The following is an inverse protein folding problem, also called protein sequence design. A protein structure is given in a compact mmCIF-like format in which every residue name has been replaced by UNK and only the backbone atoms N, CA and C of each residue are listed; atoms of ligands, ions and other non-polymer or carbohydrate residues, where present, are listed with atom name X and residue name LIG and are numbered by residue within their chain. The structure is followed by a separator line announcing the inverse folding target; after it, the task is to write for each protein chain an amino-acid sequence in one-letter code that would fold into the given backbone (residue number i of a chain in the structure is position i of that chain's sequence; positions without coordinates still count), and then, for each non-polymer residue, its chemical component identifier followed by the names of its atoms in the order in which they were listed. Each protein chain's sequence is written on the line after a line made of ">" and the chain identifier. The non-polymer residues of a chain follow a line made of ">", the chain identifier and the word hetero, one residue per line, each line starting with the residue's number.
data_IF_496515708085
#
_entry.id   IF_496515708085
#
_cell.length_a   1.000
_cell.length_b   1.000
_cell.length_c   1.000
_cell.angle_alpha   90.00
_cell.angle_beta   90.00
_cell.angle_gamma   90.00
#
_symmetry.space_group_name_H-M   'P 1'
#
loop_
_entity.id
_entity.type
_entity.pdbx_description
1 polymer ?
#
# COMPACT_ATOMS: atom_id res chain seq x y z
N UNK A 1 30.68 -15.06 3.62
CA UNK A 1 29.72 -15.05 3.48
C UNK A 1 28.80 -16.12 2.90
N UNK A 2 27.89 -17.18 2.95
CA UNK A 2 27.72 -17.97 1.85
C UNK A 2 26.48 -16.99 1.25
N UNK A 3 26.24 -17.15 -0.52
CA UNK A 3 25.57 -16.65 -1.20
C UNK A 3 24.46 -18.00 -1.67
N UNK A 4 23.08 -17.68 -1.86
CA UNK A 4 22.55 -18.85 -2.83
C UNK A 4 21.31 -18.12 -3.45
N UNK A 5 21.05 -18.47 -4.91
CA UNK A 5 20.23 -18.43 -5.50
C UNK A 5 18.91 -17.98 -5.17
N UNK A 6 17.65 -17.41 -4.70
CA UNK A 6 16.41 -17.16 -4.49
C UNK A 6 15.66 -16.94 -5.74
N UNK A 7 14.52 -17.50 -6.02
CA UNK A 7 13.42 -16.69 -6.85
C UNK A 7 13.13 -15.89 -6.42
N UNK A 8 12.44 -14.14 -6.90
CA UNK A 8 11.52 -13.46 -6.30
C UNK A 8 10.07 -13.83 -7.07
N UNK A 9 9.11 -13.82 -6.18
CA UNK A 9 8.12 -13.96 -6.86
C UNK A 9 7.28 -12.59 -7.19
N UNK A 10 7.81 -12.23 -8.39
CA UNK A 10 7.26 -10.62 -9.36
C UNK A 10 7.32 -10.94 -10.34
N UNK A 11 6.83 -10.53 -11.00
CA UNK A 11 6.07 -10.56 -12.95
C UNK A 11 7.38 -9.99 -13.22
N UNK A 12 7.35 -10.23 -14.19
CA UNK A 12 8.70 -9.94 -14.98
C UNK A 12 8.46 -8.61 -15.92
N UNK A 13 7.43 -7.93 -15.89
CA UNK A 13 6.37 -6.98 -16.21
C UNK A 13 6.75 -5.70 -15.05
N UNK A 14 6.92 -6.21 -14.08
CA UNK A 14 7.34 -4.87 -12.82
C UNK A 14 9.26 -4.97 -12.92
N UNK A 15 9.57 -6.22 -13.23
CA UNK A 15 11.04 -5.35 -13.15
C UNK A 15 11.25 -5.23 -14.61
N UNK A 16 10.47 -5.56 -16.03
CA UNK A 16 10.87 -4.19 -17.33
C UNK A 16 10.58 -2.92 -17.00
N UNK A 17 9.47 -2.57 -16.56
CA UNK A 17 8.40 -1.20 -15.71
C UNK A 17 9.96 -0.25 -14.87
N UNK A 18 10.50 -1.14 -14.41
CA UNK A 18 11.17 -0.16 -12.95
C UNK A 18 12.45 -0.08 -13.96
N UNK A 19 13.05 -1.27 -14.32
CA UNK A 19 14.67 -1.30 -15.41
C UNK A 19 14.13 0.10 -16.37
N UNK A 20 13.21 0.23 -17.14
CA UNK A 20 12.83 1.56 -17.60
C UNK A 20 12.84 2.71 -17.04
N UNK A 21 11.85 2.45 -16.30
CA UNK A 21 12.19 4.26 -15.69
C UNK A 21 13.18 4.46 -14.86
N UNK A 22 13.96 3.63 -14.30
CA UNK A 22 15.55 4.05 -13.49
C UNK A 22 16.63 4.25 -14.41
N UNK A 23 16.10 3.64 -15.81
CA UNK A 23 17.39 3.91 -16.76
C UNK A 23 17.14 5.48 -17.60
N UNK A 24 15.67 5.52 -17.60
CA UNK A 24 15.25 7.22 -17.96
C UNK A 24 15.76 7.93 -16.97
N UNK A 25 15.60 8.10 -15.53
CA UNK A 25 15.82 8.70 -14.55
C UNK A 25 17.72 8.86 -14.65
N UNK A 26 18.48 7.55 -14.59
CA UNK A 26 19.89 7.83 -14.96
C UNK A 26 20.59 8.59 -15.98
N UNK A 27 19.84 8.43 -16.88
CA UNK A 27 19.86 9.70 -17.94
C UNK A 27 19.85 10.87 -17.71
N UNK A 28 18.62 11.35 -17.13
CA UNK A 28 18.40 12.56 -16.92
C UNK A 28 19.44 13.38 -15.75
N UNK A 29 19.72 12.47 -14.92
CA UNK A 29 20.58 12.78 -14.02
C UNK A 29 22.05 12.87 -14.32
N UNK A 30 21.89 12.66 -15.36
CA UNK A 30 23.43 11.93 -16.25
C UNK A 30 24.44 11.10 -15.08
N UNK A 31 23.53 10.04 -14.49
CA UNK A 31 24.69 9.25 -13.58
C UNK A 31 24.38 7.64 -14.19
N UNK A 32 24.74 7.65 -15.90
CA UNK A 32 24.53 6.23 -16.21
C UNK A 32 25.56 5.65 -15.68
N UNK A 33 26.77 5.58 -15.75
CA UNK A 33 27.71 5.08 -15.06
C UNK A 33 28.04 4.75 -13.79
N UNK A 34 27.12 3.38 -13.41
CA UNK A 34 27.11 2.95 -12.13
C UNK A 34 27.34 1.20 -11.69
N UNK A 35 27.49 1.02 -10.54
CA UNK A 35 27.95 -0.74 -10.32
C UNK A 35 27.13 -1.51 -10.96
N UNK A 36 25.88 -1.15 -10.66
CA UNK A 36 24.93 -2.43 -10.77
C UNK A 36 23.75 -1.38 -12.27
N UNK A 37 23.83 -2.20 -13.52
CA UNK A 37 22.80 -1.84 -14.19
C UNK A 37 21.33 -1.31 -14.03
N UNK A 38 20.54 -0.87 -14.73
CA UNK A 38 19.37 -0.38 -14.05
C UNK A 38 18.14 -1.54 -13.95
N UNK A 39 18.52 -2.77 -15.07
CA UNK A 39 18.51 -4.09 -14.22
C UNK A 39 18.20 -4.63 -12.97
N UNK A 40 19.92 -4.93 -13.14
CA UNK A 40 20.10 -5.22 -11.51
C UNK A 40 19.75 -4.41 -10.27
N UNK A 41 19.65 -2.70 -10.76
CA UNK A 41 19.08 -1.73 -9.48
C UNK A 41 17.73 -2.23 -9.69
N UNK A 42 16.97 -2.67 -10.52
CA UNK A 42 15.51 -2.92 -10.42
C UNK A 42 15.20 -3.93 -9.72
N UNK A 43 15.91 -4.96 -9.93
CA UNK A 43 15.93 -7.17 -9.20
C UNK A 43 16.64 -6.02 -7.88
N UNK A 44 17.10 -5.68 -7.59
CA UNK A 44 17.88 -5.85 -5.84
C UNK A 44 16.56 -4.80 -5.29
N UNK A 45 15.64 -3.97 -6.01
CA UNK A 45 14.54 -3.50 -5.46
C UNK A 45 13.85 -4.28 -5.03
N UNK A 46 13.57 -5.07 -6.22
CA UNK A 46 12.14 -5.78 -6.06
C UNK A 46 12.14 -6.54 -4.90
N UNK A 47 13.77 -7.72 -5.20
CA UNK A 47 13.93 -8.38 -4.11
C UNK A 47 13.76 -8.08 -2.26
N UNK A 48 14.08 -6.58 -2.38
CA UNK A 48 13.91 -6.13 -0.98
C UNK A 48 12.50 -5.82 -0.70
N UNK A 49 11.86 -5.05 -1.40
CA UNK A 49 9.75 -4.67 -1.50
C UNK A 49 9.46 -5.92 -1.08
N UNK A 50 9.38 -6.95 -1.92
CA UNK A 50 8.85 -8.27 -1.82
C UNK A 50 9.46 -9.35 -1.00
N UNK A 51 10.58 -9.25 -0.61
CA UNK A 51 10.90 -10.36 0.31
C UNK A 51 11.29 -9.80 1.42
N UNK A 52 11.78 -8.71 1.61
CA UNK A 52 11.90 -8.25 3.32
C UNK A 52 13.59 -8.23 3.22
N UNK A 53 14.43 -8.67 2.19
CA UNK A 53 15.53 -8.77 2.83
C UNK A 53 16.25 -7.55 3.07
N UNK A 54 17.28 -7.91 4.17
CA UNK A 54 18.11 -6.77 4.81
C UNK A 54 18.65 -6.26 3.47
N UNK A 55 19.69 -5.30 3.92
CA UNK A 55 20.62 -4.30 2.82
C UNK A 55 22.23 -5.84 2.85
N UNK A 56 22.42 -5.94 3.48
CA UNK A 56 23.34 -6.95 4.31
C UNK A 56 23.15 -7.78 3.13
N UNK A 57 22.19 -8.66 3.35
CA UNK A 57 22.16 -9.75 2.82
C UNK A 57 21.74 -9.40 0.70
N UNK A 58 21.42 -8.67 0.46
CA UNK A 58 21.48 -7.82 -1.22
C UNK A 58 22.77 -7.13 -1.13
N UNK A 59 23.41 -6.57 -0.65
CA UNK A 59 24.97 -5.93 -0.71
C UNK A 59 25.77 -7.49 -1.19
N UNK A 60 25.91 -8.76 -0.36
CA UNK A 60 26.37 -9.99 -0.80
C UNK A 60 25.90 -10.46 -1.90
N UNK A 61 25.01 -10.76 -1.77
CA UNK A 61 24.33 -11.35 -3.47
C UNK A 61 24.28 -10.70 -4.71
N UNK A 62 24.61 -9.22 -4.60
CA UNK A 62 24.64 -8.31 -5.62
C UNK A 62 26.14 -7.87 -6.02
N UNK A 63 26.92 -8.30 -5.24
CA UNK A 63 28.74 -7.89 -5.16
C UNK A 63 28.77 -6.49 -5.04
N UNK A 64 27.94 -5.63 -4.44
CA UNK A 64 28.21 -4.27 -3.95
C UNK A 64 28.23 -3.96 -2.21
N UNK A 65 28.67 -2.74 -2.05
CA UNK A 65 28.66 -2.50 -0.44
C UNK A 65 27.59 -2.01 -0.16
N UNK A 66 26.77 -2.65 0.79
CA UNK A 66 25.80 -2.14 2.04
C UNK A 66 25.06 -0.56 1.29
N UNK A 67 26.02 0.24 1.80
CA UNK A 67 25.42 1.65 1.75
C UNK A 67 24.97 1.30 0.10
N UNK A 68 26.05 1.29 -1.08
CA UNK A 68 25.26 1.42 -2.26
C UNK A 68 24.06 0.48 -2.50
N UNK A 69 23.85 -0.68 -1.56
CA UNK A 69 22.27 -0.99 -1.78
C UNK A 69 21.60 -0.72 -1.37
N UNK A 70 21.34 0.23 -0.07
CA UNK A 70 20.47 1.19 0.30
C UNK A 70 20.34 2.10 -0.43
N UNK A 71 21.12 3.01 -1.20
CA UNK A 71 21.27 4.11 -1.77
C UNK A 71 20.56 3.62 -2.81
N UNK A 72 20.48 2.29 -4.18
CA UNK A 72 19.94 2.06 -4.91
C UNK A 72 18.44 1.46 -4.87
N UNK A 73 18.46 1.04 -3.77
CA UNK A 73 16.52 0.83 -3.00
C UNK A 73 15.93 2.19 -2.47
N UNK A 74 16.77 2.95 -2.31
CA UNK A 74 16.10 4.61 -1.88
C UNK A 74 15.70 4.90 -2.72
N UNK A 75 16.45 5.14 -3.81
CA UNK A 75 16.23 5.67 -5.28
C UNK A 75 15.27 5.57 -5.97
N UNK A 76 15.30 4.27 -6.34
CA UNK A 76 14.09 3.47 -6.96
C UNK A 76 12.75 3.55 -5.83
N UNK A 77 12.80 3.86 -4.79
CA UNK A 77 11.32 3.81 -4.04
C UNK A 77 10.99 4.93 -4.33
N UNK A 78 12.13 6.07 -3.93
CA UNK A 78 11.32 7.42 -4.28
C UNK A 78 11.39 7.51 -5.66
N UNK A 79 11.74 7.31 -6.69
CA UNK A 79 11.04 6.86 -7.99
C UNK A 79 9.84 6.87 -8.46
N UNK A 80 9.79 5.15 -7.49
CA UNK A 80 8.14 4.95 -7.84
C UNK A 80 7.01 5.72 -6.91
N UNK A 81 7.21 5.60 -6.28
CA UNK A 81 6.41 6.58 -5.03
C UNK A 81 6.24 8.12 -5.59
N UNK A 82 7.25 8.68 -6.49
CA UNK A 82 6.44 9.81 -7.37
C UNK A 82 5.75 9.56 -8.55
N UNK A 83 5.40 8.31 -8.71
CA UNK A 83 4.71 7.59 -10.40
C UNK A 83 3.35 7.08 -10.01
N UNK A 84 3.45 7.06 -8.19
CA UNK A 84 1.92 7.07 -7.75
C UNK A 84 0.82 7.40 -7.87
N UNK A 85 -0.43 7.07 -7.80
CA UNK A 85 -1.33 7.77 -8.42
C UNK A 85 -1.68 8.94 -7.22
N UNK A 86 -2.11 10.23 -7.51
CA UNK A 86 -2.90 11.30 -6.53
C UNK A 86 -4.41 10.28 -6.42
N UNK A 87 -4.81 11.17 -5.53
CA UNK A 87 -6.56 10.43 -4.90
C UNK A 87 -7.32 11.11 -6.36
N UNK A 88 -7.19 12.22 -6.94
CA UNK A 88 -7.90 12.61 -8.01
C UNK A 88 -7.94 11.71 -9.04
N UNK A 89 -6.43 11.44 -9.14
CA UNK A 89 -6.57 9.96 -10.63
C UNK A 89 -7.26 9.26 -10.11
N UNK A 90 -7.11 8.69 -8.78
CA UNK A 90 -8.09 7.17 -8.18
C UNK A 90 -9.09 7.71 -8.64
N UNK A 91 -9.64 9.25 -8.20
CA UNK A 91 -11.35 9.33 -8.37
C UNK A 91 -11.94 9.36 -9.70
N UNK A 92 -10.93 9.24 -10.82
CA UNK A 92 -11.09 9.67 -12.49
C UNK A 92 -11.23 8.22 -12.82
N UNK A 93 -10.83 7.32 -11.90
CA UNK A 93 -10.95 5.87 -12.38
C UNK A 93 -11.81 5.10 -12.02
N UNK A 94 -12.20 5.63 -10.48
CA UNK A 94 -13.54 5.34 -9.63
C UNK A 94 -14.52 5.80 -10.07
N UNK A 95 -14.84 6.45 -10.99
CA UNK A 95 -15.88 7.33 -11.10
C UNK A 95 -16.62 6.50 -12.26
N UNK A 96 -15.59 5.68 -13.18
CA UNK A 96 -16.17 4.51 -14.10
C UNK A 96 -16.18 3.07 -13.42
N UNK A 97 -16.49 2.67 -12.15
CA UNK A 97 -16.94 2.17 -11.16
C UNK A 97 -18.14 2.05 -10.95
N UNK A 98 -19.01 0.74 -10.33
CA UNK A 98 -20.65 0.49 -9.93
C UNK A 98 -20.73 1.49 -8.37
N UNK A 99 -19.37 0.80 -7.71
CA UNK A 99 -19.18 1.40 -6.13
C UNK A 99 -17.43 1.32 -6.40
N UNK A 100 -16.91 1.54 -5.14
CA UNK A 100 -15.54 1.12 -5.30
C UNK A 100 -15.73 0.72 -2.77
N UNK A 101 -14.47 0.14 -2.42
CA UNK A 101 -14.32 0.06 -1.66
C UNK A 101 -13.46 0.28 -0.51
N UNK A 102 -13.33 0.76 0.80
CA UNK A 102 -12.08 1.98 1.22
C UNK A 102 -12.63 0.52 2.70
N UNK A 103 -11.45 0.40 3.01
CA UNK A 103 -10.95 -0.27 4.15
C UNK A 103 -9.20 0.45 4.76
N UNK A 104 -9.09 0.39 5.95
CA UNK A 104 -8.34 0.96 6.66
C UNK A 104 -7.30 -0.36 7.11
N UNK A 105 -5.82 0.17 7.18
CA UNK A 105 -4.89 -1.63 7.17
C UNK A 105 -3.91 -0.96 8.09
N UNK A 106 -3.15 -1.83 9.26
CA UNK A 106 -2.31 -1.51 9.97
C UNK A 106 -1.18 -2.13 9.70
N UNK A 107 0.07 -1.25 9.33
CA UNK A 107 1.56 -1.72 9.21
C UNK A 107 2.02 -1.57 10.22
N UNK A 108 2.45 -3.12 10.34
CA UNK A 108 3.64 -3.45 12.10
C UNK A 108 4.34 -2.66 11.50
N UNK A 109 5.16 -1.76 13.02
CA UNK A 109 6.71 -0.71 13.12
C UNK A 109 7.27 -1.75 13.98
N UNK A 110 8.28 -1.63 14.28
CA UNK A 110 9.04 -1.84 15.51
C UNK A 110 8.79 -0.64 16.04
N UNK A 111 8.74 -0.75 17.84
CA UNK A 111 8.02 0.15 18.92
C UNK A 111 9.71 1.15 18.79
N UNK A 112 9.07 2.22 18.50
CA UNK A 112 9.80 3.92 18.54
C UNK A 112 9.70 4.86 19.66
N UNK A 113 10.68 5.45 19.81
CA UNK A 113 10.60 6.52 21.54
C UNK A 113 9.31 7.28 21.62
N UNK A 114 8.89 7.66 19.96
CA UNK A 114 7.49 8.35 20.54
C UNK A 114 6.34 8.00 21.11
N UNK A 115 6.48 6.05 20.58
CA UNK A 115 5.27 5.37 21.90
C UNK A 115 3.72 5.70 21.40
N UNK A 116 3.37 6.13 22.24
CA UNK A 116 2.33 6.23 22.13
C UNK A 116 1.02 6.69 20.64
N UNK A 117 2.21 7.46 19.64
CA UNK A 117 1.05 7.76 18.83
C UNK A 117 1.11 6.72 17.64
N UNK A 118 1.56 5.71 17.50
CA UNK A 118 1.69 4.65 16.46
C UNK A 118 1.18 3.15 17.61
N UNK A 119 0.96 3.27 18.52
CA UNK A 119 0.14 2.24 19.42
C UNK A 119 -1.21 2.16 19.16
N UNK A 120 -1.76 1.41 18.22
CA UNK A 120 -2.92 1.15 17.62
C UNK A 120 -3.67 -0.12 19.11
N UNK A 121 -4.70 0.61 19.85
CA UNK A 121 -5.59 0.11 20.88
C UNK A 121 -6.20 -1.21 20.11
N UNK A 122 -6.93 -1.09 18.79
CA UNK A 122 -7.78 -1.91 18.47
C UNK A 122 -6.61 -3.26 18.26
N UNK A 123 -5.37 -2.77 17.37
CA UNK A 123 -4.10 -4.46 17.01
C UNK A 123 -3.59 -4.29 18.33
N UNK A 124 -3.28 -3.92 19.20
CA UNK A 124 -2.48 -4.03 20.53
C UNK A 124 -0.91 -3.62 19.95
N UNK A 125 -0.83 -3.37 19.02
CA UNK A 125 0.81 -2.97 18.31
C UNK A 125 0.63 -1.97 17.80
N UNK A 126 2.20 -1.70 17.31
CA UNK A 126 2.63 -0.13 17.23
C UNK A 126 2.61 -0.80 15.95
N UNK A 127 2.03 0.45 14.81
CA UNK A 127 1.95 0.54 13.58
C UNK A 127 1.84 1.48 13.04
N UNK A 128 1.42 2.00 11.54
CA UNK A 128 1.08 2.77 10.79
C UNK A 128 0.01 2.24 10.17
N UNK A 129 -1.42 3.20 10.21
CA UNK A 129 -2.47 3.36 9.64
C UNK A 129 -2.34 3.83 8.25
N UNK A 130 -2.99 2.77 6.99
CA UNK A 130 -2.88 3.24 6.16
C UNK A 130 -4.42 2.87 4.99
N UNK A 131 -4.94 3.97 4.57
CA UNK A 131 -5.95 3.96 3.81
C UNK A 131 -6.06 3.47 2.25
N UNK A 132 -6.96 2.30 1.83
CA UNK A 132 -6.89 1.92 0.88
C UNK A 132 -8.23 1.96 -0.10
N UNK A 133 -7.96 2.24 -1.35
CA UNK A 133 -9.40 2.25 -2.15
C UNK A 133 -9.27 1.00 -3.14
N UNK A 134 -10.33 0.04 -3.02
CA UNK A 134 -9.92 -1.11 -4.68
C UNK A 134 -11.63 -0.75 -5.35
N UNK A 135 -11.35 -1.58 -6.01
CA UNK A 135 -12.26 -1.79 -7.37
C UNK A 135 -12.97 -3.43 -6.90
N UNK A 136 -14.56 -3.23 -7.21
CA UNK A 136 -15.65 -4.22 -7.08
C UNK A 136 -14.84 -5.50 -7.54
N UNK A 137 -13.29 -5.69 -8.15
CA UNK A 137 -12.76 -6.84 -8.16
C UNK A 137 -11.79 -6.97 -6.93
N UNK A 138 -11.49 -6.57 -6.22
CA UNK A 138 -10.18 -6.34 -5.32
C UNK A 138 -8.96 -6.14 -6.06
N UNK A 139 -9.23 -5.23 -6.76
CA UNK A 139 -7.88 -4.62 -6.98
C UNK A 139 -7.84 -3.06 -6.87
N UNK A 140 -6.54 -2.98 -6.27
CA UNK A 140 -5.78 -1.71 -5.51
C UNK A 140 -6.29 -0.56 -6.71
N UNK A 141 -6.44 0.00 -6.25
CA UNK A 141 -6.41 1.97 -6.87
C UNK A 141 -5.78 2.12 -7.10
N UNK A 142 -5.78 2.54 -5.48
CA UNK A 142 -5.09 3.79 -4.53
C UNK A 142 -4.75 3.13 -2.77
N UNK A 143 -3.40 3.85 -2.59
CA UNK A 143 -2.88 3.70 -0.95
C UNK A 143 -3.11 5.43 -0.43
N UNK A 144 -2.97 5.66 1.25
CA UNK A 144 -3.04 6.79 1.11
C UNK A 144 -1.58 6.67 1.55
N UNK A 145 -0.90 8.49 2.13
CA UNK A 145 -0.45 8.55 2.81
C UNK A 145 -0.17 8.10 4.47
N UNK A 146 0.97 7.31 4.83
CA UNK A 146 1.18 6.17 6.51
C UNK A 146 0.45 7.33 7.24
N UNK A 147 -0.21 7.17 8.20
CA UNK A 147 -0.46 7.83 9.22
C UNK A 147 -0.30 6.99 10.87
N UNK A 148 -0.28 7.85 11.91
CA UNK A 148 0.13 7.15 13.46
C UNK A 148 -1.05 6.14 13.32
N UNK A 149 -0.46 5.00 13.70
CA UNK A 149 -1.24 3.69 14.11
C UNK A 149 -2.46 3.96 15.10
N UNK A 150 -2.46 4.95 16.12
CA UNK A 150 -3.74 5.18 16.82
C UNK A 150 -4.58 5.79 15.89
N UNK A 151 -4.05 6.47 14.83
CA UNK A 151 -5.33 7.29 13.81
C UNK A 151 -6.49 6.39 13.81
N UNK A 152 -7.82 6.61 13.98
CA UNK A 152 -8.64 5.75 13.98
C UNK A 152 -9.53 6.05 12.11
N UNK A 153 -9.91 4.98 11.52
CA UNK A 153 -10.15 4.95 10.19
C UNK A 153 -11.43 5.85 9.54
N UNK A 154 -12.30 6.81 10.37
CA UNK A 154 -12.86 7.72 9.82
C UNK A 154 -11.91 8.76 9.94
N UNK A 155 -10.95 9.21 10.79
CA UNK A 155 -10.29 10.17 11.15
C UNK A 155 -9.14 10.27 9.69
N UNK A 156 -8.49 9.44 9.19
CA UNK A 156 -7.58 8.88 8.65
C UNK A 156 -8.14 9.60 7.21
N UNK A 157 -9.58 9.18 6.88
CA UNK A 157 -10.25 8.71 5.56
C UNK A 157 -10.49 10.55 5.15
N UNK A 158 -10.98 10.99 6.51
CA UNK A 158 -11.14 12.46 6.61
C UNK A 158 -10.09 13.48 6.51
N UNK A 159 -8.86 13.33 6.97
CA UNK A 159 -7.02 13.76 6.88
C UNK A 159 -7.24 13.76 5.16
N UNK A 160 -7.56 12.46 5.08
CA UNK A 160 -6.32 12.15 2.88
C UNK A 160 -7.77 13.05 2.19
N UNK A 161 -8.77 13.53 2.55
CA UNK A 161 -9.77 13.77 1.39
C UNK A 161 -10.84 12.86 1.15
N UNK A 162 -10.83 11.43 1.71
CA UNK A 162 -11.30 11.04 0.58
C UNK A 162 -12.60 10.83 0.35
N UNK A 163 -13.60 11.10 2.00
CA UNK A 163 -14.90 11.15 1.99
C UNK A 163 -15.26 12.55 1.31
N UNK A 164 -15.01 13.39 1.16
CA UNK A 164 -14.78 14.58 0.25
C UNK A 164 -14.54 14.56 -1.11
N UNK A 165 -14.06 13.74 -1.75
CA UNK A 165 -13.84 12.86 -3.00
C UNK A 165 -14.90 12.29 -3.49
N UNK A 166 -15.22 11.42 -2.48
CA UNK A 166 -16.73 10.20 -2.52
C UNK A 166 -17.40 10.95 -2.83
N UNK A 167 -18.20 12.04 -1.94
CA UNK A 167 -19.37 13.09 -2.08
C UNK A 167 -19.34 13.99 -3.58
N UNK A 168 -18.25 14.72 -3.71
CA UNK A 168 -18.32 15.43 -5.18
C UNK A 168 -18.50 14.71 -6.02
N UNK A 169 -17.81 13.36 -6.21
CA UNK A 169 -17.76 12.61 -7.72
C UNK A 169 -18.84 11.96 -7.59
N UNK A 170 -19.95 11.65 -6.43
CA UNK A 170 -20.73 10.84 -6.38
C UNK A 170 -21.10 9.61 -6.12
N UNK A 171 -19.83 8.76 -6.16
CA UNK A 171 -18.92 7.73 -6.08
C UNK A 171 -19.83 7.03 -5.00
N UNK A 172 -20.46 6.03 -5.07
CA UNK A 172 -20.90 4.62 -4.22
C UNK A 172 -19.43 4.27 -3.71
N UNK A 173 -19.67 4.01 -2.35
CA UNK A 173 -18.40 3.68 -1.44
C UNK A 173 -18.91 2.18 -0.41
N UNK A 174 -18.24 1.08 -0.38
CA UNK A 174 -18.79 0.67 0.67
C UNK A 174 -17.51 0.47 1.75
N UNK A 175 -17.75 0.96 2.75
CA UNK A 175 -16.48 0.91 3.84
C UNK A 175 -16.71 -0.10 5.16
N UNK A 176 -16.15 0.04 5.91
CA UNK A 176 -16.22 -1.33 7.30
C UNK A 176 -17.04 0.09 8.51
N UNK A 177 -17.34 -0.67 9.82
CA UNK A 177 -18.01 -0.11 10.95
C UNK A 177 -17.27 1.02 11.42
N UNK A 178 -15.45 1.17 11.43
CA UNK A 178 -14.73 2.44 11.58
C UNK A 178 -14.97 3.49 10.95
N UNK A 179 -15.63 3.52 9.67
CA UNK A 179 -16.10 4.82 9.09
C UNK A 179 -17.44 5.40 9.34
N UNK A 180 -17.32 5.32 10.24
CA UNK A 180 -19.10 5.55 11.18
C UNK A 180 -18.90 7.41 10.70
N UNK A 181 -20.07 7.90 10.52
CA UNK A 181 -20.64 9.02 10.51
C UNK A 181 -20.12 10.61 8.94
N UNK A 182 -19.59 9.89 7.99
CA UNK A 182 -19.58 10.20 7.00
C UNK A 182 -21.20 11.30 6.00
N UNK A 183 -21.71 9.98 6.28
CA UNK A 183 -23.09 10.28 5.59
C UNK A 183 -22.87 10.68 4.08
N UNK A 184 -23.80 10.60 2.97
CA UNK A 184 -23.82 10.94 2.04
C UNK A 184 -23.88 9.03 0.89
N UNK A 185 -22.36 9.25 0.51
CA UNK A 185 -21.97 8.04 -0.63
C UNK A 185 -21.33 6.82 -0.15
N UNK A 186 -20.95 6.99 1.14
CA UNK A 186 -20.53 6.09 1.82
C UNK A 186 -21.40 5.00 3.09
N UNK A 187 -21.09 3.70 2.43
CA UNK A 187 -22.26 2.68 3.00
C UNK A 187 -21.35 1.67 3.95
N UNK A 188 -22.00 1.96 5.17
CA UNK A 188 -21.21 1.17 6.23
C UNK A 188 -22.42 -0.26 7.27
N UNK A 189 -22.35 -1.19 7.73
CA UNK A 189 -23.23 -2.07 7.89
C UNK A 189 -23.83 -1.70 8.91
N UNK A 190 -25.51 -2.17 9.25
CA UNK A 190 -25.88 -1.73 10.46
C UNK A 190 -25.35 -2.29 11.41
N UNK A 191 -26.01 -1.62 12.48
CA UNK A 191 -25.26 -1.45 13.88
C UNK A 191 -25.96 -2.34 14.61
N UNK A 192 -25.46 -2.99 16.00
CA UNK A 192 -26.36 -3.59 16.80
C UNK A 192 -25.21 -4.79 17.07
N UNK A 193 -26.00 -5.42 18.32
CA UNK A 193 -26.03 -6.70 18.55
C UNK A 193 -26.49 -8.04 17.64
N UNK A 194 -25.80 -8.93 16.91
CA UNK A 194 -26.58 -9.35 15.73
C UNK A 194 -28.13 -10.20 16.54
N UNK A 195 -28.11 -10.51 17.68
CA UNK A 195 -29.22 -10.99 17.85
C UNK A 195 -30.55 -9.85 17.82
N UNK A 196 -30.43 -8.33 18.18
CA UNK A 196 -31.18 -6.94 18.20
C UNK A 196 -31.31 -7.01 16.75
N UNK A 197 -30.64 -7.23 15.75
CA UNK A 197 -31.12 -6.91 14.27
C UNK A 197 -32.39 -7.55 14.01
N UNK A 198 -32.66 -6.91 12.91
CA UNK A 198 -34.26 -7.71 12.60
C UNK A 198 -33.55 -8.73 11.38
N UNK A 199 -34.28 -9.50 10.94
CA UNK A 199 -33.69 -9.99 9.76
C UNK A 199 -32.93 -9.80 8.46
N UNK A 200 -34.22 -8.40 7.75
CA UNK A 200 -33.62 -7.77 6.97
C UNK A 200 -32.29 -7.11 7.13
N UNK A 201 -32.07 -6.46 8.49
CA UNK A 201 -30.63 -5.69 8.39
C UNK A 201 -29.50 -7.12 8.64
N UNK A 202 -30.18 -7.81 9.26
CA UNK A 202 -28.92 -9.19 9.50
C UNK A 202 -28.78 -9.65 7.75
N UNK A 203 -29.79 -9.77 6.81
CA UNK A 203 -29.42 -10.11 5.50
C UNK A 203 -28.36 -9.21 4.57
N UNK A 204 -28.85 -7.71 4.82
CA UNK A 204 -27.95 -6.73 4.67
C UNK A 204 -26.57 -6.41 4.84
N UNK A 205 -26.47 -6.96 6.16
CA UNK A 205 -24.99 -7.13 6.85
C UNK A 205 -24.21 -8.30 6.48
N UNK A 206 -24.88 -10.10 6.14
CA UNK A 206 -23.85 -10.37 5.24
C UNK A 206 -23.70 -10.08 3.88
N UNK A 207 -24.48 -9.50 3.06
CA UNK A 207 -24.14 -9.06 1.77
C UNK A 207 -22.97 -7.66 1.76
N UNK A 208 -23.11 -7.31 3.10
CA UNK A 208 -21.93 -5.95 2.90
C UNK A 208 -20.70 -6.80 3.46
N UNK A 209 -20.93 -7.96 4.47
CA UNK A 209 -19.64 -8.87 4.78
C UNK A 209 -18.71 -9.58 3.62
N UNK A 210 -19.42 -9.98 2.36
CA UNK A 210 -19.54 -10.69 1.32
C UNK A 210 -18.60 -9.74 0.50
N UNK A 211 -19.19 -8.79 0.22
CA UNK A 211 -18.39 -7.10 -1.01
C UNK A 211 -17.54 -7.12 0.33
N UNK A 212 -17.21 -6.78 1.59
CA UNK A 212 -16.14 -6.73 2.24
C UNK A 212 -14.78 -7.31 1.81
N UNK A 213 -14.99 -8.74 1.44
CA UNK A 213 -14.00 -9.25 1.50
C UNK A 213 -13.36 -9.97 0.40
N UNK A 214 -13.57 -8.84 -0.41
CA UNK A 214 -13.07 -8.18 -1.81
C UNK A 214 -11.84 -6.96 -1.21
N UNK A 215 -12.20 -6.40 -0.49
CA UNK A 215 -11.14 -5.16 0.34
C UNK A 215 -10.13 -5.68 0.57
N UNK A 216 -10.51 -7.09 1.74
CA UNK A 216 -9.13 -7.66 2.51
C UNK A 216 -8.57 -8.57 1.49
N UNK A 217 -9.01 -8.88 0.53
CA UNK A 217 -8.20 -9.60 -0.35
C UNK A 217 -7.03 -8.24 -1.08
N UNK A 218 -7.56 -7.06 -1.38
CA UNK A 218 -6.46 -5.88 -1.95
C UNK A 218 -5.64 -5.77 -0.85
N UNK A 219 -6.09 -5.77 0.49
CA UNK A 219 -5.02 -5.75 1.95
C UNK A 219 -4.32 -6.88 1.77
N UNK A 220 -4.11 -8.08 1.31
CA UNK A 220 -4.15 -9.27 1.63
C UNK A 220 -2.94 -8.88 0.28
N UNK A 221 -3.53 -8.52 -0.32
CA UNK A 221 -2.25 -8.38 -2.17
C UNK A 221 -0.93 -7.40 -1.67
N UNK A 222 -1.34 -6.16 -0.89
CA UNK A 222 -0.31 -5.41 -0.43
C UNK A 222 0.43 -5.97 0.22
N UNK A 223 0.03 -6.92 1.12
CA UNK A 223 0.64 -7.41 2.71
C UNK A 223 1.64 -9.01 1.94
N UNK A 224 0.98 -8.96 0.46
CA UNK A 224 1.78 -9.88 0.29
C UNK A 224 3.48 -9.75 -0.04
N UNK A 225 3.29 -8.22 -0.24
CA UNK A 225 5.13 -7.54 -0.03
C UNK A 225 5.35 -7.94 1.32
N UNK A 226 6.34 -8.92 1.30
CA UNK A 226 6.75 -8.76 2.64
C UNK A 226 7.24 -7.89 3.65
N UNK A 227 7.63 -6.78 3.12
CA UNK A 227 8.50 -5.65 3.40
C UNK A 227 7.56 -4.81 3.91
N UNK A 228 5.80 -5.25 3.76
CA UNK A 228 5.10 -4.35 4.76
C UNK A 228 4.48 -5.43 5.85
N UNK A 229 4.66 -6.53 6.13
CA UNK A 229 4.52 -7.28 7.23
C UNK A 229 4.68 -6.88 8.38
N UNK A 230 6.06 -6.22 8.67
CA UNK A 230 7.15 -5.98 9.09
C UNK A 230 7.80 -4.81 9.55
N UNK A 231 7.74 -3.48 9.33
CA UNK A 231 8.44 -2.43 8.88
C UNK A 231 9.41 -1.82 9.50
N UNK A 232 10.60 -2.02 9.31
CA UNK A 232 12.07 -1.95 10.41
C UNK A 232 12.53 -0.64 9.62
N UNK A 233 12.17 0.22 9.46
CA UNK A 233 12.76 1.60 9.09
C UNK A 233 12.35 2.98 9.35
N UNK A 234 12.85 4.24 9.38
CA UNK A 234 12.04 5.55 9.80
C UNK A 234 10.30 5.52 9.43
N UNK A 235 9.70 5.94 10.28
CA UNK A 235 8.38 5.68 10.06
C UNK A 235 8.09 6.87 8.83
N UNK A 236 9.40 8.06 8.46
CA UNK A 236 9.37 8.89 7.38
C UNK A 236 9.53 8.10 6.14
N UNK A 237 9.83 6.96 5.97
CA UNK A 237 9.82 6.43 4.38
C UNK A 237 8.90 5.24 4.31
N UNK A 238 7.55 5.20 5.27
CA UNK A 238 6.84 3.65 5.17
C UNK A 238 5.77 4.68 3.77
N UNK A 239 5.18 5.50 3.86
CA UNK A 239 4.72 6.42 2.81
C UNK A 239 5.51 6.22 1.31
N UNK A 240 6.85 6.44 1.20
CA UNK A 240 7.09 6.13 0.04
C UNK A 240 7.48 4.83 -0.55
N UNK A 241 7.22 3.71 0.77
CA UNK A 241 7.43 2.26 0.17
C UNK A 241 6.12 1.89 0.21
N UNK A 242 5.21 2.57 0.81
CA UNK A 242 3.62 1.74 0.35
C UNK A 242 3.14 2.73 -0.93
N UNK A 243 3.72 3.91 -1.60
CA UNK A 243 3.14 4.11 -2.89
C UNK A 243 4.55 3.28 -3.92
N UNK A 244 5.34 3.17 -3.22
CA UNK A 244 6.52 2.45 -4.97
C UNK A 244 5.67 0.51 -4.80
N UNK A 245 4.90 0.35 -3.81
CA UNK A 245 4.53 -0.74 -3.85
C UNK A 245 3.02 -0.85 -4.58
N UNK A 246 2.64 0.12 -4.30
CA UNK A 246 1.15 0.54 -5.24
C UNK A 246 1.43 0.75 -6.61
N UNK A 247 2.30 1.76 -6.89
CA UNK A 247 2.96 1.79 -8.11
C UNK A 247 3.40 0.75 -9.07
N UNK A 248 4.27 -0.42 -8.43
CA UNK A 248 4.30 -1.65 -9.07
C UNK A 248 2.83 -2.76 -9.39
N UNK A 249 2.54 -2.78 -7.90
CA UNK A 249 1.50 -3.27 -8.32
C UNK A 249 -0.17 -2.70 -9.69
N UNK A 250 0.22 -1.29 -9.77
CA UNK A 250 -0.54 -1.60 -10.73
C UNK A 250 0.01 -1.15 -12.39
N UNK A 251 1.43 -1.13 -12.09
CA UNK A 251 2.46 -1.18 -13.32
C UNK A 251 2.28 -2.67 -13.79
N UNK A 252 1.56 -3.81 -12.94
CA UNK A 252 2.00 -4.73 -13.07
C UNK A 252 0.63 -5.52 -13.82
N UNK A 253 -0.81 -4.82 -13.22
CA UNK A 253 -1.90 -5.55 -13.16
C UNK A 253 -2.85 -5.02 -14.64
N UNK A 254 -1.94 -3.59 -15.08
CA UNK A 254 -2.87 -3.06 -16.44
C UNK A 254 -1.92 -4.11 -17.98
N UNK A 255 -2.51 -5.21 -17.16
CA UNK A 255 -2.48 -6.07 -18.66
C UNK A 255 -3.45 -7.35 -18.70
#
# INVERSE_FOLDING_TARGET
>A
MLVYPSGVDVSSSALRFLSAKLRQHRRELGTRWRRLSPGRQALITLAHLRNGHPYAQLAAGFGVGTTTAYRYVAEAVDLLAALAPTLEEAARTASRKAFILLDGTLLPIDRIAADRPFYSGKHKKHGMNVQILADPSGRLLWASPALPGAVHDVRAAREHGIVRMLTDAGIKCWADKGYRGPGGTVRIPYWGRWETLSQGQKAVNRSHAKIRALVEQAVATLKSWRLLRKLRCSTARITSLVQAVLTLYLASSDR
#
